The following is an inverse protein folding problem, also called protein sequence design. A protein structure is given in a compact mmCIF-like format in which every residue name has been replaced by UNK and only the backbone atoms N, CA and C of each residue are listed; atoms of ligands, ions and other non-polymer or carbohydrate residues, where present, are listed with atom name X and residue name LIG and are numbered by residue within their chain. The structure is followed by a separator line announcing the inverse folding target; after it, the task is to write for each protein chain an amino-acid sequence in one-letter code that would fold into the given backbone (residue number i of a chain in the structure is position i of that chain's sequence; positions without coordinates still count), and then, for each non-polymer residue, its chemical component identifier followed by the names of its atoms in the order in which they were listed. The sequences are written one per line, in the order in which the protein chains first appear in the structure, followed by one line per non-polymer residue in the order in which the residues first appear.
data_IF_493593075519
#
_entry.id   IF_493593075519
#
_cell.length_a   1.000
_cell.length_b   1.000
_cell.length_c   1.000
_cell.angle_alpha   90.00
_cell.angle_beta   90.00
_cell.angle_gamma   90.00
#
_symmetry.space_group_name_H-M   'P 1'
#
loop_
_entity.id
_entity.type
_entity.pdbx_description
1 polymer ?
#
# COMPACT_ATOMS: atom_id res chain seq x y z
N UNK A 1 24.41 -14.67 2.94
CA UNK A 1 24.21 -12.94 3.22
C UNK A 1 22.54 -13.49 2.42
N UNK A 2 21.51 -13.15 3.44
CA UNK A 2 20.38 -13.43 3.25
C UNK A 2 20.00 -12.18 2.48
N UNK A 3 19.44 -12.45 1.03
CA UNK A 3 18.76 -11.50 0.07
C UNK A 3 17.77 -10.42 0.56
N UNK A 4 17.59 -9.62 1.33
CA UNK A 4 16.63 -8.68 1.61
C UNK A 4 15.54 -8.42 1.03
N UNK A 5 14.53 -9.13 0.54
CA UNK A 5 13.69 -9.07 -0.25
C UNK A 5 13.25 -7.42 -0.05
N UNK A 6 12.54 -6.45 -1.05
CA UNK A 6 12.20 -5.43 -0.74
C UNK A 6 10.03 -5.33 -0.67
N UNK A 7 10.22 -4.44 0.48
CA UNK A 7 8.68 -4.72 1.32
C UNK A 7 7.76 -3.17 1.17
N UNK A 8 6.68 -3.16 0.31
CA UNK A 8 6.15 -2.45 0.83
C UNK A 8 5.02 -2.71 1.48
N UNK A 9 4.69 -1.68 3.00
CA UNK A 9 3.87 -1.62 3.84
C UNK A 9 2.96 -0.43 3.65
N UNK A 10 1.58 -1.30 3.75
CA UNK A 10 0.43 0.11 3.75
C UNK A 10 0.23 0.05 5.05
N UNK A 11 0.40 1.07 5.88
CA UNK A 11 -0.51 1.70 6.88
C UNK A 11 -1.97 1.85 6.58
N UNK A 12 -2.48 1.64 7.14
CA UNK A 12 -4.25 1.59 6.69
C UNK A 12 -4.58 2.41 7.72
N UNK A 13 -5.62 3.25 8.06
CA UNK A 13 -5.90 4.14 8.67
C UNK A 13 -7.09 3.37 9.41
N UNK A 14 -7.57 3.38 11.20
CA UNK A 14 -8.87 2.11 11.39
C UNK A 14 -9.95 2.70 10.57
N UNK A 15 -10.24 3.82 10.36
CA UNK A 15 -11.82 4.25 9.42
C UNK A 15 -11.47 4.12 7.84
N UNK A 16 -10.58 3.21 7.51
CA UNK A 16 -10.40 2.69 6.05
C UNK A 16 -11.15 1.31 5.76
N UNK A 17 -12.15 1.07 4.88
CA UNK A 17 -11.99 -0.43 4.77
C UNK A 17 -10.84 -0.79 3.86
N UNK A 18 -10.82 -2.13 3.68
CA UNK A 18 -9.83 -2.48 2.87
C UNK A 18 -10.64 -3.29 1.42
N UNK A 19 -10.00 -3.42 0.26
CA UNK A 19 -10.40 -3.83 -0.87
C UNK A 19 -9.67 -4.92 -1.11
N UNK A 20 -10.65 -5.80 -0.98
CA UNK A 20 -9.37 -7.28 -0.65
C UNK A 20 -8.91 -7.47 -2.50
N UNK A 21 -9.69 -7.24 -3.17
CA UNK A 21 -9.38 -7.82 -4.52
C UNK A 21 -8.42 -6.85 -5.18
N UNK A 22 -8.21 -5.40 -5.05
CA UNK A 22 -7.64 -4.45 -5.41
C UNK A 22 -5.68 -4.47 -4.15
N UNK A 23 -5.89 -5.20 -3.30
CA UNK A 23 -5.05 -5.50 -2.59
C UNK A 23 -4.27 -6.94 -2.99
N UNK A 24 -5.17 -7.85 -3.70
CA UNK A 24 -4.74 -8.92 -4.41
C UNK A 24 -3.75 -8.70 -5.42
N UNK A 25 -4.46 -7.68 -6.18
CA UNK A 25 -3.60 -7.15 -7.52
C UNK A 25 -2.59 -6.39 -7.12
N UNK A 26 -2.44 -5.57 -5.84
CA UNK A 26 -1.62 -4.99 -5.89
C UNK A 26 -0.23 -6.00 -5.58
N UNK A 27 -0.80 -7.21 -4.77
CA UNK A 27 0.44 -8.07 -3.93
C UNK A 27 1.08 -8.51 -5.20
N UNK A 28 0.29 -9.37 -6.42
CA UNK A 28 0.58 -9.88 -7.42
C UNK A 28 1.52 -8.65 -8.09
N UNK A 29 0.70 -7.62 -8.29
CA UNK A 29 1.47 -6.52 -9.39
C UNK A 29 3.03 -6.22 -8.31
N UNK A 30 3.27 -6.05 -7.05
CA UNK A 30 4.77 -5.56 -6.79
C UNK A 30 5.64 -6.86 -6.26
N UNK A 31 5.04 -8.05 -6.24
CA UNK A 31 5.81 -9.63 -6.66
C UNK A 31 6.28 -9.85 -7.83
N UNK A 32 5.64 -9.38 -8.88
CA UNK A 32 5.98 -9.48 -10.67
C UNK A 32 6.91 -8.36 -11.05
N UNK A 33 6.64 -7.53 -10.45
CA UNK A 33 7.33 -6.14 -10.84
C UNK A 33 8.47 -5.70 -10.22
N UNK A 34 8.94 -5.96 -9.02
CA UNK A 34 9.86 -5.38 -8.00
C UNK A 34 10.07 -6.88 -7.35
N UNK A 35 9.53 -7.98 -7.42
CA UNK A 35 9.98 -8.79 -6.65
C UNK A 35 10.05 -8.81 -4.85
N UNK A 36 8.88 -7.98 -4.84
CA UNK A 36 8.55 -7.21 -3.32
C UNK A 36 7.68 -8.26 -2.77
N UNK A 37 7.39 -7.75 -1.64
CA UNK A 37 6.27 -8.22 -0.68
C UNK A 37 5.14 -7.04 -0.37
N UNK A 38 4.00 -7.53 -0.31
CA UNK A 38 2.99 -6.46 0.51
C UNK A 38 2.58 -6.84 2.09
N UNK A 39 2.89 -5.50 2.83
CA UNK A 39 2.60 -6.04 4.39
C UNK A 39 1.43 -4.79 4.46
N UNK A 40 0.56 -5.21 5.21
CA UNK A 40 -0.87 -4.24 5.55
C UNK A 40 -0.75 -4.01 7.20
N UNK A 41 -0.66 -3.13 7.62
CA UNK A 41 -0.68 -2.87 9.33
C UNK A 41 -1.71 -1.98 9.60
N UNK A 42 -2.73 -1.94 10.30
CA UNK A 42 -3.71 -1.12 10.62
C UNK A 42 -2.83 -0.65 12.16
N UNK A 43 -3.34 1.00 11.49
CA UNK A 43 -2.81 2.20 12.26
C UNK A 43 -4.11 2.44 13.31
N UNK A 44 -3.21 2.90 14.79
CA UNK A 44 -4.94 3.11 15.72
C UNK A 44 -4.62 4.68 15.64
N UNK A 45 -3.49 5.06 14.86
CA UNK A 45 -3.51 6.89 14.88
C UNK A 45 -4.77 7.09 13.97
N UNK A 46 -5.31 8.57 14.47
CA UNK A 46 -5.89 9.09 13.39
C UNK A 46 -5.44 9.46 12.24
N UNK A 47 -5.39 9.02 11.02
CA UNK A 47 -4.88 9.88 9.87
C UNK A 47 -5.92 9.49 8.45
N UNK A 48 -5.85 10.59 7.94
CA UNK A 48 -6.89 11.05 6.78
C UNK A 48 -6.83 10.24 5.22
N UNK A 49 -5.43 9.61 5.47
CA UNK A 49 -5.18 8.58 4.17
C UNK A 49 -4.20 7.63 4.38
N UNK A 50 -4.19 6.73 3.98
CA UNK A 50 -2.79 5.07 3.69
C UNK A 50 -1.96 5.96 3.29
N UNK A 51 -0.67 5.38 4.41
CA UNK A 51 0.25 6.04 4.14
C UNK A 51 1.43 4.98 3.50
N UNK A 52 2.33 4.52 2.44
CA UNK A 52 3.01 3.55 1.94
C UNK A 52 4.30 4.31 2.78
N UNK A 53 5.05 2.73 2.78
CA UNK A 53 6.01 2.82 3.43
C UNK A 53 6.78 1.67 2.59
N UNK A 54 8.35 2.57 1.84
CA UNK A 54 8.75 1.17 1.14
C UNK A 54 10.26 0.98 1.85
N UNK A 55 10.20 -0.38 2.34
CA UNK A 55 11.55 -1.30 3.63
C UNK A 55 12.31 -1.59 2.24
N UNK A 56 13.47 -2.00 2.12
CA UNK A 56 14.11 -2.93 1.31
C UNK A 56 15.22 -2.32 0.13
N UNK A 57 15.53 -2.91 -0.72
CA UNK A 57 16.45 -2.77 -1.87
C UNK A 57 15.31 -2.63 -2.96
N UNK A 58 14.63 -0.97 -3.20
CA UNK A 58 13.61 -1.48 -4.00
C UNK A 58 14.52 -0.56 -5.69
N UNK A 59 14.35 -1.57 -6.53
CA UNK A 59 14.59 -0.76 -7.95
C UNK A 59 14.17 0.76 -8.20
N UNK A 60 14.96 2.30 -7.97
CA UNK A 60 14.66 3.46 -8.19
C UNK A 60 14.54 4.22 -9.59
N UNK A 61 15.63 3.21 -10.07
CA UNK A 61 15.74 3.53 -11.86
C UNK A 61 15.34 3.61 -12.89
N UNK A 62 14.23 2.81 -12.38
CA UNK A 62 13.08 2.72 -13.92
C UNK A 62 13.01 3.57 -14.79
N UNK A 63 12.26 2.98 -15.02
CA UNK A 63 11.39 4.25 -16.77
C UNK A 63 10.46 5.10 -16.27
N UNK A 64 9.99 4.68 -15.12
CA UNK A 64 8.97 5.53 -13.97
C UNK A 64 9.17 5.79 -12.92
N UNK A 65 8.89 6.68 -12.07
CA UNK A 65 9.69 6.73 -10.67
C UNK A 65 8.62 5.73 -10.35
N UNK A 66 9.22 5.22 -9.15
CA UNK A 66 8.47 4.06 -8.04
C UNK A 66 7.03 4.41 -7.50
N UNK A 67 7.09 5.52 -7.05
CA UNK A 67 6.20 6.03 -6.17
C UNK A 67 4.68 6.27 -7.26
N UNK A 68 5.10 7.00 -8.42
CA UNK A 68 3.99 7.04 -9.62
C UNK A 68 3.54 5.83 -10.12
N UNK A 69 4.30 5.07 -10.22
CA UNK A 69 3.77 3.59 -11.29
C UNK A 69 2.59 3.06 -9.56
N UNK A 70 3.11 2.88 -8.21
CA UNK A 70 2.46 1.98 -7.09
C UNK A 70 1.45 2.80 -6.56
N UNK A 71 1.34 4.45 -6.82
CA UNK A 71 0.48 5.13 -6.17
C UNK A 71 -0.86 5.02 -6.76
N UNK A 72 -1.19 5.08 -8.25
CA UNK A 72 -2.68 4.81 -8.47
C UNK A 72 -3.07 3.56 -8.17
N UNK A 73 -2.38 2.18 -7.32
CA UNK A 73 -2.63 1.29 -7.08
C UNK A 73 -3.24 0.99 -5.57
N UNK A 74 -2.04 1.53 -5.17
CA UNK A 74 -2.25 1.57 -3.46
C UNK A 74 -3.51 2.56 -3.48
N UNK A 75 -3.98 3.90 -4.07
CA UNK A 75 -5.23 4.16 -3.83
C UNK A 75 -6.61 3.56 -4.24
N UNK A 76 -6.57 2.39 -4.79
CA UNK A 76 -7.42 1.87 -4.74
C UNK A 76 -7.68 0.54 -3.68
N UNK A 77 -6.66 0.06 -2.90
CA UNK A 77 -6.84 -1.03 -2.00
C UNK A 77 -7.25 -0.59 -0.89
N UNK A 78 -8.05 0.73 -0.54
CA UNK A 78 -8.71 0.95 0.62
C UNK A 78 -9.71 2.11 -0.34
N UNK A 79 -10.96 2.37 0.75
CA UNK A 79 -11.55 3.85 1.13
C UNK A 79 -12.18 4.11 2.35
N UNK A 80 -12.54 5.80 2.25
CA UNK A 80 -12.30 6.14 3.53
C UNK A 80 -14.09 5.81 3.79
N UNK A 81 -14.44 5.49 5.08
CA UNK A 81 -15.92 5.43 5.63
C UNK A 81 -16.37 6.83 6.39
N UNK A 82 -15.57 7.33 6.60
CA UNK A 82 -15.36 8.97 7.03
C UNK A 82 -17.05 9.53 6.87
N UNK A 83 -17.60 9.09 5.31
CA UNK A 83 -19.36 9.68 5.41
C UNK A 83 -20.06 8.43 5.98
N UNK A 84 -19.93 7.72 6.56
CA UNK A 84 -21.28 7.12 7.33
C UNK A 84 -20.67 7.53 8.96
N UNK A 85 -20.25 8.20 9.48
CA UNK A 85 -19.83 9.65 10.74
C UNK A 85 -21.06 10.32 11.02
N UNK A 86 -21.19 10.68 9.49
CA UNK A 86 -21.94 11.98 9.41
C UNK A 86 -23.65 11.89 9.31
N UNK A 87 -24.39 10.74 9.18
CA UNK A 87 -25.09 10.50 9.44
C UNK A 87 -26.09 10.13 10.64
N UNK A 88 -25.36 9.94 11.41
CA UNK A 88 -26.15 9.63 13.37
C UNK A 88 -26.31 10.82 13.63
#
# INVERSE_FOLDING_TARGET
MDEVTPNLILIVPEHHEINADAVDDLWRYVRMTYGAELSLVQSTERRDSVVPLYTGPWRWDGPVPLHDDLWPRIQRTTFSLEWLHGVL
#
